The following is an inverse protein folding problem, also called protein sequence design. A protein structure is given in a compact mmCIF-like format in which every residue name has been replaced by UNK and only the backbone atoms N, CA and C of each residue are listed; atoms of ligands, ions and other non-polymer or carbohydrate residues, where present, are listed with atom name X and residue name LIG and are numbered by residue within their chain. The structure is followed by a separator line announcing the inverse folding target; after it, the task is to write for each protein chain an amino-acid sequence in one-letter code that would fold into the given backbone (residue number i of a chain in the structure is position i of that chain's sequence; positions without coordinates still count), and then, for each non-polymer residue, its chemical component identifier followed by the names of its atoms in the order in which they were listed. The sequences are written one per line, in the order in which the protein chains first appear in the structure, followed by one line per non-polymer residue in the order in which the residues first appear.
data_IF_099792062423
#
_entry.id   IF_099792062423
#
_cell.length_a   1.000
_cell.length_b   1.000
_cell.length_c   1.000
_cell.angle_alpha   90.00
_cell.angle_beta   90.00
_cell.angle_gamma   90.00
#
_symmetry.space_group_name_H-M   'P 1'
#
loop_
_entity.id
_entity.type
_entity.pdbx_description
1 polymer ?
#
# COMPACT_ATOMS: atom_id res chain seq x y z
N UNK A 1 -1.23 -0.87 7.76
CA UNK A 1 -0.27 -1.46 8.73
C UNK A 1 -0.52 -2.66 9.77
N UNK A 2 -1.22 -3.51 8.77
CA UNK A 2 -1.30 -5.12 8.86
C UNK A 2 0.10 -5.66 8.46
N UNK A 3 0.39 -5.34 7.51
CA UNK A 3 1.96 -5.74 6.90
C UNK A 3 3.24 -5.21 7.51
N UNK A 4 2.97 -4.39 8.28
CA UNK A 4 4.18 -4.13 9.32
C UNK A 4 4.41 -5.26 10.41
N UNK A 5 3.71 -5.66 10.79
CA UNK A 5 4.17 -7.15 11.29
C UNK A 5 5.11 -8.35 10.75
N UNK A 6 4.78 -8.35 9.35
CA UNK A 6 5.21 -9.56 8.67
C UNK A 6 6.26 -8.82 8.28
N UNK A 7 6.10 -7.73 7.84
CA UNK A 7 7.18 -7.22 7.55
C UNK A 7 8.28 -6.92 8.09
N UNK A 8 8.16 -6.76 9.52
CA UNK A 8 9.34 -6.70 10.67
C UNK A 8 9.83 -8.48 10.17
N UNK A 9 9.34 -9.26 10.55
CA UNK A 9 9.68 -10.62 10.34
C UNK A 9 10.69 -11.46 9.37
N UNK A 10 10.03 -10.46 8.07
CA UNK A 10 10.92 -11.01 7.05
C UNK A 10 12.20 -9.91 6.76
N UNK A 11 11.82 -9.13 7.58
CA UNK A 11 13.40 -7.98 7.27
C UNK A 11 14.36 -8.83 8.30
N UNK A 12 13.99 -9.10 9.60
CA UNK A 12 15.03 -9.94 10.18
C UNK A 12 15.48 -11.26 9.32
N UNK A 13 14.68 -11.84 9.00
CA UNK A 13 15.00 -13.31 8.39
C UNK A 13 16.20 -12.94 6.99
N UNK A 14 15.68 -12.07 6.28
CA UNK A 14 16.40 -11.79 5.00
C UNK A 14 17.52 -10.63 5.41
N UNK A 15 17.43 -10.30 6.39
CA UNK A 15 18.63 -9.12 6.74
C UNK A 15 18.42 -7.59 5.90
N UNK A 16 16.95 -6.77 5.87
CA UNK A 16 16.65 -5.91 4.69
C UNK A 16 16.06 -4.97 5.82
N UNK A 17 16.32 -3.91 5.05
CA UNK A 17 15.51 -3.08 6.11
C UNK A 17 14.33 -2.96 5.40
N UNK A 18 13.57 -1.98 6.78
CA UNK A 18 11.86 -2.05 6.52
C UNK A 18 11.57 -0.64 6.56
N UNK A 19 11.03 -0.55 5.54
CA UNK A 19 10.16 0.56 5.43
C UNK A 19 8.22 0.63 5.11
N UNK A 20 7.68 1.34 5.78
CA UNK A 20 6.28 1.71 5.44
C UNK A 20 5.76 2.21 4.14
N UNK A 21 5.12 1.99 3.44
CA UNK A 21 4.59 2.82 2.13
C UNK A 21 3.27 3.72 2.98
N UNK A 22 2.91 4.66 2.82
CA UNK A 22 1.73 4.97 3.03
C UNK A 22 1.47 5.86 2.07
N UNK A 23 -0.05 5.60 1.80
CA UNK A 23 -1.07 5.44 0.16
C UNK A 23 -2.39 6.18 1.12
N UNK A 24 -3.08 7.15 0.43
CA UNK A 24 -4.12 7.52 0.65
C UNK A 24 -5.31 7.49 -0.45
N UNK A 25 -6.16 7.63 -0.58
CA UNK A 25 -7.51 6.96 -1.66
C UNK A 25 -7.85 8.70 -1.72
N UNK A 26 -7.81 9.01 -3.37
CA UNK A 26 -8.75 10.41 -3.83
C UNK A 26 -10.06 10.01 -3.71
N UNK A 27 -11.19 10.75 -3.03
CA UNK A 27 -12.30 10.12 -3.19
C UNK A 27 -12.83 11.03 -4.37
N UNK A 28 -14.39 10.51 -4.84
CA UNK A 28 -15.02 11.60 -5.40
C UNK A 28 -15.40 12.32 -5.21
N UNK A 29 -15.69 13.73 -5.30
CA UNK A 29 -16.44 14.89 -4.96
C UNK A 29 -17.66 14.63 -4.41
N UNK A 30 -18.66 14.67 -3.31
CA UNK A 30 -19.39 14.27 -1.95
C UNK A 30 -19.24 12.47 -1.96
N UNK A 31 -18.58 11.74 -2.60
CA UNK A 31 -18.51 10.14 -1.92
C UNK A 31 -17.06 9.95 -2.00
N UNK A 32 -16.77 9.83 -0.63
CA UNK A 32 -15.18 9.49 -0.11
C UNK A 32 -14.62 8.45 -0.63
N UNK A 33 -15.68 7.68 -0.30
CA UNK A 33 -15.68 5.84 -0.42
C UNK A 33 -15.68 5.45 -2.41
N UNK A 34 -15.75 6.31 -3.06
CA UNK A 34 -15.79 5.84 -4.08
C UNK A 34 -14.21 6.35 -4.86
N UNK A 35 -13.71 5.55 -4.74
CA UNK A 35 -11.92 6.25 -5.34
C UNK A 35 -12.08 6.17 -6.30
N UNK A 36 -11.58 7.55 -6.98
CA UNK A 36 -10.89 8.21 -8.20
C UNK A 36 -9.41 8.03 -8.44
N UNK A 37 -8.88 7.71 -7.73
CA UNK A 37 -7.05 7.48 -7.87
C UNK A 37 -6.59 7.48 -6.10
N UNK A 38 -4.91 7.32 -6.39
CA UNK A 38 -4.34 7.67 -4.95
C UNK A 38 -3.40 8.64 -5.02
N UNK A 39 -2.96 8.87 -3.57
CA UNK A 39 -1.57 9.17 -3.22
C UNK A 39 -0.70 8.81 -2.85
N UNK A 40 0.60 8.60 -2.93
CA UNK A 40 1.71 7.75 -2.03
C UNK A 40 2.91 9.00 -1.81
N UNK A 41 3.84 8.35 -1.64
CA UNK A 41 5.11 9.18 -0.77
C UNK A 41 5.72 9.77 -1.99
N UNK A 42 6.54 10.99 -1.69
CA UNK A 42 7.12 11.80 -2.66
C UNK A 42 6.12 12.41 -3.71
N UNK A 43 5.06 12.85 -3.16
CA UNK A 43 3.95 13.61 -3.94
C UNK A 43 3.42 12.96 -4.95
N UNK A 44 3.55 11.47 -5.42
CA UNK A 44 3.28 10.72 -6.90
C UNK A 44 1.94 10.16 -6.34
N UNK A 45 1.20 10.28 -7.46
CA UNK A 45 -0.47 10.05 -7.33
C UNK A 45 -0.48 9.53 -8.78
N UNK A 46 -1.68 8.83 -8.64
CA UNK A 46 -2.32 8.11 -9.93
C UNK A 46 -3.87 8.52 -9.62
N UNK A 47 -4.10 8.84 -11.05
CA UNK A 47 -5.88 8.71 -10.95
C UNK A 47 -6.34 7.69 -11.85
N UNK A 48 -7.62 7.07 -11.64
CA UNK A 48 -8.42 6.31 -12.88
C UNK A 48 -9.07 7.37 -13.61
N UNK A 49 -8.72 7.34 -15.08
CA UNK A 49 -8.81 8.17 -16.30
C UNK A 49 -10.45 8.16 -16.51
N UNK A 50 -10.87 6.82 -16.65
CA UNK A 50 -12.16 6.89 -16.80
C UNK A 50 -13.21 7.44 -16.38
N UNK A 51 -12.82 7.84 -14.59
CA UNK A 51 -13.75 7.98 -13.71
C UNK A 51 -13.34 9.62 -13.70
N UNK A 52 -12.20 10.07 -13.56
CA UNK A 52 -11.42 11.47 -13.19
C UNK A 52 -11.57 12.28 -14.29
N UNK A 53 -11.73 11.97 -15.56
CA UNK A 53 -12.51 12.77 -16.73
C UNK A 53 -13.91 12.79 -16.95
N UNK A 54 -14.59 12.90 -15.88
CA UNK A 54 -16.41 13.48 -15.87
C UNK A 54 -16.42 14.66 -15.52
N UNK A 55 -17.29 15.33 -15.62
CA UNK A 55 -17.43 16.51 -15.70
C UNK A 55 -17.57 17.26 -14.20
N UNK A 56 -17.79 16.53 -13.19
CA UNK A 56 -17.81 17.16 -11.83
C UNK A 56 -16.50 16.53 -11.37
N UNK A 57 -15.31 16.24 -11.50
CA UNK A 57 -13.91 16.06 -11.31
C UNK A 57 -13.42 17.59 -11.62
N UNK A 58 -13.11 18.18 -11.29
CA UNK A 58 -12.54 19.59 -12.35
C UNK A 58 -10.92 18.96 -11.51
N UNK A 59 -9.92 20.12 -12.13
CA UNK A 59 -8.70 19.90 -11.88
C UNK A 59 -8.33 20.42 -10.78
N UNK A 60 -8.93 21.32 -10.21
CA UNK A 60 -8.94 22.21 -8.71
C UNK A 60 -9.35 21.86 -7.48
N UNK A 61 -10.62 20.25 -7.76
CA UNK A 61 -10.50 19.63 -6.78
C UNK A 61 -9.51 18.51 -6.81
N UNK A 62 -9.25 18.36 -7.78
CA UNK A 62 -7.96 17.14 -7.74
C UNK A 62 -6.75 17.82 -7.00
N UNK A 63 -6.39 19.05 -7.50
CA UNK A 63 -5.32 20.09 -6.48
C UNK A 63 -5.14 20.08 -5.00
N UNK A 64 -6.39 20.49 -5.15
CA UNK A 64 -6.72 20.66 -3.53
C UNK A 64 -6.93 19.42 -2.52
N UNK A 65 -7.51 18.20 -3.51
CA UNK A 65 -7.02 16.91 -2.50
C UNK A 65 -5.82 16.39 -2.16
N UNK A 66 -5.03 16.52 -3.72
CA UNK A 66 -3.57 16.26 -3.52
C UNK A 66 -2.72 16.79 -2.10
N UNK A 67 -2.93 17.82 -2.46
CA UNK A 67 -2.44 18.88 -1.20
C UNK A 67 -2.23 18.50 0.17
N UNK A 68 -4.22 18.06 0.67
CA UNK A 68 -4.44 17.88 2.02
C UNK A 68 -4.46 16.46 1.95
N UNK A 69 -4.08 15.42 1.17
CA UNK A 69 -3.81 13.85 1.43
C UNK A 69 -2.29 13.77 1.58
N UNK A 70 -1.86 14.82 0.91
CA UNK A 70 0.11 14.92 1.10
C UNK A 70 0.35 15.00 2.40
N UNK A 71 -0.18 16.34 2.69
CA UNK A 71 0.18 16.38 4.79
C UNK A 71 -0.51 15.68 5.13
N UNK A 72 -1.49 14.63 5.55
CA UNK A 72 -1.50 13.84 5.65
C UNK A 72 -0.69 12.70 5.86
N UNK A 73 -0.42 12.40 4.43
CA UNK A 73 0.73 11.00 4.87
C UNK A 73 1.94 11.54 5.09
N UNK A 74 2.40 12.76 4.92
CA UNK A 74 3.91 13.73 6.09
C UNK A 74 3.85 13.69 7.34
N UNK A 75 2.57 13.82 7.84
CA UNK A 75 2.44 13.92 9.30
C UNK A 75 2.24 12.49 9.67
N UNK A 76 2.02 11.33 8.96
CA UNK A 76 2.20 9.90 9.27
C UNK A 76 3.05 9.55 9.59
N UNK A 77 4.06 9.86 8.32
CA UNK A 77 5.72 9.56 8.36
C UNK A 77 6.38 10.38 9.46
N UNK A 78 6.18 11.69 9.61
CA UNK A 78 6.23 12.07 11.26
C UNK A 78 6.12 11.61 12.37
N UNK A 79 4.66 11.10 12.76
CA UNK A 79 4.62 10.27 13.56
C UNK A 79 5.35 8.87 13.61
N UNK A 80 5.69 8.56 12.49
CA UNK A 80 6.17 6.93 12.52
C UNK A 80 8.16 7.17 12.71
N UNK A 81 8.51 8.71 12.66
CA UNK A 81 9.74 8.94 12.79
C UNK A 81 10.57 8.46 11.81
N UNK A 82 9.64 8.68 10.58
CA UNK A 82 10.43 9.06 9.46
C UNK A 82 10.46 10.29 8.79
N UNK A 83 11.48 10.43 8.25
CA UNK A 83 11.43 12.07 7.32
C UNK A 83 11.29 12.24 5.91
N UNK A 84 11.47 10.42 5.26
CA UNK A 84 10.29 10.77 4.05
C UNK A 84 10.28 9.09 3.61
N UNK A 85 10.14 8.93 2.61
CA UNK A 85 10.34 7.56 1.56
C UNK A 85 11.72 7.41 1.11
N UNK A 86 12.00 6.18 1.43
CA UNK A 86 13.62 5.95 0.54
C UNK A 86 13.59 6.34 -0.90
N UNK A 87 14.55 6.68 -1.18
CA UNK A 87 14.75 6.51 -2.74
C UNK A 87 14.85 4.88 -3.55
N UNK A 88 14.03 4.02 -3.68
CA UNK A 88 13.75 2.82 -4.36
C UNK A 88 14.35 2.45 -5.81
N UNK A 89 15.08 4.21 -6.16
CA UNK A 89 15.18 3.50 -8.15
C UNK A 89 15.81 2.59 -7.91
N UNK A 90 16.00 1.53 -9.23
CA UNK A 90 16.66 0.12 -9.60
C UNK A 90 17.09 -0.13 -8.74
N UNK A 91 16.47 -0.44 -7.30
CA UNK A 91 16.39 -1.49 -6.18
C UNK A 91 15.17 -2.16 -6.38
N UNK A 92 15.14 -3.78 -5.74
CA UNK A 92 14.40 -4.80 -5.95
C UNK A 92 13.56 -4.59 -4.46
N UNK A 93 12.13 -4.96 -4.53
CA UNK A 93 11.20 -3.96 -3.49
C UNK A 93 10.27 -5.37 -3.05
N UNK A 94 10.30 -5.77 -2.05
CA UNK A 94 9.54 -6.82 -1.28
C UNK A 94 8.09 -5.96 -0.86
N UNK A 95 7.11 -5.89 -1.22
CA UNK A 95 5.76 -5.08 -0.72
C UNK A 95 5.15 -6.11 -0.15
N UNK A 96 4.37 -6.15 1.49
CA UNK A 96 4.32 -6.56 2.49
C UNK A 96 3.04 -6.45 2.67
N UNK A 97 1.80 -7.48 3.10
CA UNK A 97 0.70 -6.96 3.45
C UNK A 97 0.66 -8.42 4.64
N UNK A 98 -0.82 -8.03 5.33
CA UNK A 98 -1.19 -8.95 6.50
C UNK A 98 -1.97 -9.97 5.13
N UNK A 99 -2.44 -9.51 3.95
CA UNK A 99 -3.43 -10.45 3.16
C UNK A 99 -3.66 -9.75 2.42
N UNK A 100 -4.37 -9.89 0.95
CA UNK A 100 -5.13 -9.21 0.09
C UNK A 100 -6.43 -9.85 -0.23
N UNK A 101 -7.67 -9.19 0.02
CA UNK A 101 -9.01 -9.22 -0.23
C UNK A 101 -9.62 -9.25 -1.37
N UNK A 102 -9.67 -7.99 -1.91
CA UNK A 102 -9.50 -7.24 -3.62
C UNK A 102 -8.97 -6.63 -4.28
N UNK A 103 -7.80 -6.65 -3.50
CA UNK A 103 -6.54 -6.28 -3.83
C UNK A 103 -6.64 -4.95 -4.20
N UNK A 104 -7.16 -4.10 -4.32
CA UNK A 104 -7.46 -2.38 -5.01
C UNK A 104 -6.11 -1.77 -4.04
N UNK A 105 -5.79 -1.71 -2.70
CA UNK A 105 -4.50 -1.05 -2.31
C UNK A 105 -3.33 -1.61 -2.40
N UNK A 106 -3.24 -2.64 -2.52
CA UNK A 106 -2.01 -3.14 -3.17
C UNK A 106 -1.78 -2.95 -4.52
N UNK A 107 -2.47 -3.30 -5.23
CA UNK A 107 -3.00 -2.22 -6.82
C UNK A 107 -2.40 -1.01 -6.46
N UNK A 108 -2.77 0.09 -5.86
CA UNK A 108 -2.60 1.18 -5.62
C UNK A 108 -1.21 1.62 -5.98
N UNK A 109 -0.41 0.57 -4.16
CA UNK A 109 0.54 0.73 -3.85
C UNK A 109 1.58 0.55 -4.76
N UNK A 110 1.22 -0.99 -5.45
CA UNK A 110 2.43 -0.93 -6.39
C UNK A 110 2.60 -0.17 -7.90
N UNK A 111 1.54 0.47 -8.30
CA UNK A 111 1.33 1.34 -9.32
C UNK A 111 2.52 2.90 -8.77
N UNK A 112 2.20 3.52 -7.68
CA UNK A 112 2.75 4.60 -7.11
C UNK A 112 4.05 4.21 -6.72
N UNK A 113 4.72 2.73 -6.24
CA UNK A 113 5.62 2.53 -6.33
C UNK A 113 6.68 2.66 -7.70
N UNK A 114 6.15 1.95 -8.47
CA UNK A 114 6.44 2.04 -9.84
C UNK A 114 6.92 3.12 -10.75
N UNK A 115 6.28 4.48 -10.74
CA UNK A 115 6.89 5.95 -10.53
C UNK A 115 8.09 6.30 -9.92
N UNK A 116 8.55 5.59 -9.23
CA UNK A 116 9.93 5.78 -8.61
C UNK A 116 10.97 4.61 -9.23
N UNK A 117 10.54 3.78 -10.00
CA UNK A 117 11.30 3.20 -10.83
C UNK A 117 12.32 2.17 -10.58
N UNK A 118 11.92 1.34 -9.54
CA UNK A 118 12.49 0.25 -9.04
C UNK A 118 13.06 -0.94 -10.28
N UNK A 119 13.50 -1.67 -9.76
CA UNK A 119 14.20 -2.63 -10.37
C UNK A 119 13.03 -3.70 -10.51
N UNK A 120 12.79 -4.11 -9.88
CA UNK A 120 11.69 -5.05 -9.57
C UNK A 120 10.67 -5.08 -8.27
N UNK A 121 9.48 -5.59 -8.25
CA UNK A 121 8.52 -5.62 -7.04
C UNK A 121 8.05 -6.46 -6.80
N UNK A 122 8.32 -7.50 -5.37
CA UNK A 122 7.62 -8.39 -5.43
C UNK A 122 6.55 -8.17 -4.42
N UNK A 123 5.24 -8.77 -4.76
CA UNK A 123 4.66 -8.59 -3.69
C UNK A 123 4.41 -10.44 -2.39
N UNK A 124 4.28 -9.82 -1.49
CA UNK A 124 4.65 -10.94 -0.53
C UNK A 124 3.52 -10.97 0.34
N UNK A 125 2.69 -11.88 0.25
CA UNK A 125 1.44 -11.84 1.37
C UNK A 125 1.27 -13.47 1.69
N UNK A 126 0.78 -13.68 2.94
CA UNK A 126 0.13 -14.62 3.54
C UNK A 126 -0.99 -15.43 3.03
N UNK A 127 -2.05 -14.55 3.13
CA UNK A 127 -3.23 -15.10 2.35
C UNK A 127 -4.00 -13.88 1.34
N UNK A 128 -4.25 -14.70 0.37
CA UNK A 128 -5.75 -14.11 -0.70
C UNK A 128 -6.34 -15.04 -1.46
N UNK A 129 -7.26 -14.63 -1.90
CA UNK A 129 -8.65 -15.31 -3.23
C UNK A 129 -7.41 -15.71 -4.49
N UNK A 130 -8.08 -16.59 -5.05
CA UNK A 130 -7.02 -16.66 -5.97
C UNK A 130 -6.92 -15.62 -7.38
N UNK A 131 -8.34 -15.29 -7.42
CA UNK A 131 -8.73 -13.79 -8.66
C UNK A 131 -7.88 -12.74 -8.27
N UNK A 132 -7.59 -12.35 -6.84
CA UNK A 132 -6.81 -11.61 -6.38
C UNK A 132 -5.62 -11.48 -6.76
N UNK A 133 -4.62 -12.73 -6.55
CA UNK A 133 -3.84 -13.10 -6.83
C UNK A 133 -3.50 -13.09 -8.46
N UNK A 134 -3.94 -13.85 -9.63
CA UNK A 134 -4.11 -13.30 -10.73
C UNK A 134 -4.73 -11.98 -11.14
N UNK A 135 -5.01 -11.21 -10.41
CA UNK A 135 -5.17 -9.28 -10.34
C UNK A 135 -3.54 -9.24 -10.37
N UNK A 136 -3.37 -9.35 -9.27
CA UNK A 136 -1.88 -9.00 -9.14
C UNK A 136 -0.51 -9.32 -9.82
N UNK A 137 -0.81 -10.34 -10.78
CA UNK A 137 0.16 -11.18 -11.29
C UNK A 137 0.48 -9.90 -12.75
N UNK A 138 -0.75 -8.75 -12.96
CA UNK A 138 -0.51 -8.00 -13.45
C UNK A 138 0.24 -6.44 -13.64
N UNK A 139 0.19 -6.31 -12.40
CA UNK A 139 0.99 -5.43 -11.42
C UNK A 139 2.07 -5.66 -10.96
N UNK A 140 2.53 -6.96 -10.30
CA UNK A 140 3.89 -6.96 -9.91
C UNK A 140 4.59 -7.99 -10.89
N UNK A 141 6.10 -7.30 -10.39
CA UNK A 141 7.26 -8.53 -11.54
C UNK A 141 6.97 -10.13 -10.74
N UNK A 142 6.67 -9.91 -9.72
CA UNK A 142 6.26 -11.58 -8.98
C UNK A 142 5.04 -11.59 -7.93
N UNK A 143 4.59 -12.50 -7.24
CA UNK A 143 4.03 -12.81 -6.22
C UNK A 143 3.95 -13.92 -5.47
N UNK A 144 4.05 -13.69 -4.45
CA UNK A 144 4.51 -14.82 -3.53
C UNK A 144 3.25 -14.70 -2.29
N UNK A 145 2.62 -15.61 -2.29
CA UNK A 145 1.46 -16.17 -1.53
C UNK A 145 1.22 -17.50 -0.97
N UNK A 146 1.34 -17.47 0.47
CA UNK A 146 1.12 -19.00 0.89
C UNK A 146 -0.12 -19.85 0.89
N UNK A 147 -1.33 -18.57 0.96
CA UNK A 147 -2.28 -19.96 1.35
C UNK A 147 -3.19 -19.40 -0.25
N UNK A 148 -4.05 -19.87 -0.34
CA UNK A 148 -5.22 -19.55 -1.72
C UNK A 148 -6.55 -20.45 -1.48
N UNK A 149 -6.97 -19.87 -0.34
CA UNK A 149 -8.18 -20.84 -0.07
C UNK A 149 -9.41 -20.01 -1.23
N UNK A 150 -10.13 -22.16 -1.05
CA UNK A 150 -11.58 -21.56 -1.58
C UNK A 150 -12.69 -20.86 -1.11
N UNK A 151 -12.80 -20.85 0.74
CA UNK A 151 -13.74 -20.31 1.19
C UNK A 151 -12.76 -18.75 1.91
N UNK A 152 -13.05 -17.85 1.21
CA UNK A 152 -12.23 -16.35 1.75
C UNK A 152 -13.65 -15.33 2.09
N UNK A 153 -13.65 -15.15 3.50
CA UNK A 153 -14.46 -13.87 3.68
C UNK A 153 -13.69 -12.87 3.95
N UNK A 154 -12.92 -12.69 4.74
CA UNK A 154 -11.98 -11.88 5.81
C UNK A 154 -10.42 -12.56 5.82
N UNK A 155 -9.45 -10.90 5.85
CA UNK A 155 -8.11 -12.05 6.14
C UNK A 155 -8.35 -12.43 7.30
N UNK A 156 -8.80 -11.69 8.58
CA UNK A 156 -8.85 -11.82 9.89
C UNK A 156 -8.84 -13.40 10.43
N UNK A 157 -10.24 -14.11 9.53
CA UNK A 157 -10.43 -15.77 9.49
C UNK A 157 -9.14 -16.90 9.37
N UNK A 158 -7.80 -16.60 8.80
CA UNK A 158 -6.44 -17.20 8.73
C UNK A 158 -5.84 -16.60 9.51
N UNK A 159 -6.03 -16.38 10.82
CA UNK A 159 -4.95 -15.93 12.09
C UNK A 159 -5.48 -16.19 12.81
N UNK A 160 -4.66 -16.58 13.94
CA UNK A 160 -5.53 -17.07 15.42
C UNK A 160 -5.71 -15.93 16.19
N UNK A 161 -5.09 -14.83 16.18
CA UNK A 161 -4.89 -13.07 16.53
C UNK A 161 -4.93 -12.34 15.61
N UNK A 162 -6.10 -11.49 15.52
CA UNK A 162 -6.14 -10.56 14.33
C UNK A 162 -6.52 -9.19 14.88
N UNK A 163 -5.53 -8.83 15.35
CA UNK A 163 -5.70 -7.45 16.18
C UNK A 163 -5.33 -6.18 15.06
N UNK A 164 -5.63 -5.41 15.27
CA UNK A 164 -5.49 -3.71 14.57
C UNK A 164 -4.09 -3.57 14.84
N UNK A 165 -3.18 -3.84 14.28
CA UNK A 165 -1.73 -3.29 14.62
C UNK A 165 -1.65 -1.66 14.67
N UNK A 166 -0.81 -0.87 16.42
CA UNK A 166 -1.19 0.52 16.38
C UNK A 166 -0.41 1.52 16.07
N UNK A 167 -0.39 2.64 16.06
CA UNK A 167 0.73 3.43 15.35
C UNK A 167 2.08 3.11 16.20
N UNK A 168 1.55 3.32 17.83
CA UNK A 168 2.83 2.68 18.36
C UNK A 168 3.66 0.98 18.19
N UNK A 169 2.73 0.48 17.35
CA UNK A 169 3.57 -1.15 17.23
C UNK A 169 4.64 -0.86 16.42
N UNK A 170 3.64 0.19 15.36
CA UNK A 170 4.49 0.54 13.82
C UNK A 170 5.82 1.05 14.45
N UNK A 171 5.93 1.74 15.42
CA UNK A 171 6.93 2.75 15.86
C UNK A 171 7.80 2.06 16.10
N UNK A 172 7.17 0.87 17.26
CA UNK A 172 8.82 0.05 17.22
C UNK A 172 9.39 -1.00 16.86
N UNK A 173 8.15 -1.65 15.91
CA UNK A 173 9.21 -2.26 14.78
C UNK A 173 9.86 -1.47 13.75
N UNK A 174 9.47 -0.19 13.38
CA UNK A 174 10.47 0.36 12.91
C UNK A 174 11.76 1.06 13.32
N UNK A 175 11.74 0.88 14.90
CA UNK A 175 13.13 1.38 15.38
C UNK A 175 13.75 0.54 15.90
N UNK A 176 13.48 -0.84 15.43
CA UNK A 176 14.50 -2.19 15.55
C UNK A 176 15.22 -2.89 14.33
N UNK A 177 14.61 -2.28 13.20
CA UNK A 177 15.36 -2.28 11.86
C UNK A 177 15.92 -1.64 11.25
#
# INVERSE_FOLDING_TARGET
RGGVEIGFQLSKILKLPLEVIITKKIGYPGNEEYAIGAVGPGKEYILNEDVAGGKEVNHDYIDEELERLNELIEKRYKLYKRNRFPDIKNKTIILVDDGIATGNTAKLSILLLKKQKPKKIILAIPVAPKDSIKMMEKYADEVVCLEMPLNFFAIGQFYENFVQVSDEQVIKYLSKV
#
